data_IF_962862473913
#
_entry.id   IF_962862473913
#
_cell.length_a   1.000
_cell.length_b   1.000
_cell.length_c   1.000
_cell.angle_alpha   90.00
_cell.angle_beta   90.00
_cell.angle_gamma   90.00
#
_symmetry.space_group_name_H-M   'P 1'
#
loop_
_entity.id
_entity.type
_entity.pdbx_description
1 polymer ?
#
# COMPACT_ATOMS: atom_id res chain seq x y z
N UNK A 1 -0.40 6.34 4.29
CA UNK A 1 -0.51 5.77 5.76
C UNK A 1 0.23 6.80 6.78
N UNK A 2 -0.45 6.03 8.01
CA UNK A 2 0.33 6.23 9.07
C UNK A 2 0.00 5.32 9.96
N UNK A 3 1.01 5.45 11.24
CA UNK A 3 1.49 4.14 12.22
C UNK A 3 0.06 3.53 12.47
N UNK A 4 -0.79 3.59 12.15
CA UNK A 4 -2.40 2.96 12.87
C UNK A 4 -2.59 2.11 11.40
N UNK A 5 -2.71 2.66 10.56
CA UNK A 5 -3.42 1.71 9.01
C UNK A 5 -1.84 1.00 9.19
N UNK A 6 -0.78 1.69 8.93
CA UNK A 6 0.40 0.55 9.09
C UNK A 6 0.40 -0.75 9.70
N UNK A 7 0.28 -0.80 10.78
CA UNK A 7 -0.56 -2.06 11.92
C UNK A 7 -1.41 -3.00 11.35
N UNK A 8 -2.93 -2.00 10.96
CA UNK A 8 -3.69 -2.43 10.21
C UNK A 8 -3.14 -3.45 9.04
N UNK A 9 -2.36 -2.52 8.02
CA UNK A 9 -2.24 -3.02 7.14
C UNK A 9 -1.31 -4.72 6.83
N UNK A 10 -0.61 -4.64 8.55
CA UNK A 10 0.32 -5.99 8.41
C UNK A 10 -0.77 -6.98 8.77
N UNK A 11 -1.98 -6.63 9.55
CA UNK A 11 -2.60 -7.80 10.18
C UNK A 11 -3.40 -8.27 9.21
N UNK A 12 -3.71 -7.29 8.54
CA UNK A 12 -3.88 -8.02 6.85
C UNK A 12 -3.92 -8.47 5.81
N UNK A 13 -2.82 -8.28 5.32
CA UNK A 13 -1.63 -9.26 4.80
C UNK A 13 -1.51 -10.66 4.94
N UNK A 14 -1.38 -10.70 6.50
CA UNK A 14 -0.75 -12.07 6.96
C UNK A 14 -2.43 -12.55 6.99
N UNK A 15 -3.52 -11.98 7.24
CA UNK A 15 -4.81 -12.72 7.01
C UNK A 15 -5.35 -13.34 6.02
N UNK A 16 -4.83 -12.26 5.01
CA UNK A 16 -5.05 -12.62 3.05
C UNK A 16 -4.25 -13.68 2.70
N UNK A 17 -3.02 -13.58 3.51
CA UNK A 17 -2.16 -15.03 3.14
C UNK A 17 -2.14 -16.06 3.98
N UNK A 18 -3.47 -16.15 4.82
CA UNK A 18 -3.08 -17.13 5.59
C UNK A 18 -1.62 -17.81 7.02
N UNK A 19 -1.03 -16.43 6.79
CA UNK A 19 0.30 -16.39 7.94
C UNK A 19 0.25 -16.03 9.23
N UNK A 20 0.36 -17.05 9.86
CA UNK A 20 0.25 -16.78 11.56
C UNK A 20 1.91 -15.51 11.98
N UNK A 21 1.17 -14.76 13.08
CA UNK A 21 2.28 -13.40 13.32
C UNK A 21 3.22 -14.17 14.09
N UNK A 22 3.55 -14.83 14.76
CA UNK A 22 4.41 -16.04 15.45
C UNK A 22 5.66 -16.35 14.53
N UNK A 23 4.70 -16.87 13.28
CA UNK A 23 6.15 -17.69 12.11
C UNK A 23 6.71 -17.10 11.37
N UNK A 24 6.02 -15.73 10.90
CA UNK A 24 6.29 -14.59 9.70
C UNK A 24 7.83 -14.01 10.74
N UNK A 25 7.39 -13.55 12.16
CA UNK A 25 8.46 -13.13 13.43
C UNK A 25 9.54 -13.83 13.17
N UNK A 26 8.92 -14.99 13.54
CA UNK A 26 11.04 -16.11 13.25
C UNK A 26 11.27 -16.14 11.95
N UNK A 27 10.80 -16.04 11.26
CA UNK A 27 11.38 -15.98 9.20
C UNK A 27 12.19 -14.74 9.03
N UNK A 28 11.18 -13.57 9.61
CA UNK A 28 12.31 -12.48 9.95
C UNK A 28 13.52 -12.01 11.08
N UNK A 29 14.07 -13.67 11.66
CA UNK A 29 15.34 -12.94 12.72
C UNK A 29 14.38 -13.02 13.73
N UNK A 30 13.65 -12.57 14.08
CA UNK A 30 12.96 -11.67 15.82
C UNK A 30 12.09 -12.59 16.46
N UNK A 31 12.01 -12.57 17.35
CA UNK A 31 11.27 -13.35 18.12
C UNK A 31 9.46 -13.76 18.04
N UNK A 32 9.17 -14.70 19.05
CA UNK A 32 7.78 -14.96 18.05
C UNK A 32 6.57 -13.69 18.44
N UNK A 33 7.20 -13.22 19.14
CA UNK A 33 6.32 -11.94 19.64
C UNK A 33 6.09 -10.48 19.00
N UNK A 34 7.34 -10.29 18.30
CA UNK A 34 7.83 -9.31 17.41
C UNK A 34 6.63 -8.54 16.84
N UNK A 35 6.15 -9.37 15.66
CA UNK A 35 5.13 -8.81 14.84
C UNK A 35 3.64 -8.67 15.78
N UNK A 36 3.84 -9.49 16.79
CA UNK A 36 2.43 -9.10 17.52
C UNK A 36 2.63 -7.89 18.12
N UNK A 37 3.65 -7.50 18.93
CA UNK A 37 4.24 -5.92 19.34
C UNK A 37 3.54 -4.95 18.56
N UNK A 38 3.99 -4.83 17.33
CA UNK A 38 4.15 -3.94 16.64
C UNK A 38 2.55 -3.58 15.94
N UNK A 39 1.74 -5.14 15.69
CA UNK A 39 0.08 -5.07 15.52
C UNK A 39 -0.57 -4.37 17.07
N UNK A 40 -0.32 -4.65 18.05
CA UNK A 40 -0.91 -3.96 18.83
C UNK A 40 -0.29 -2.89 19.53
N UNK A 41 0.64 -2.36 18.78
CA UNK A 41 0.78 -0.58 19.13
C UNK A 41 2.19 -0.44 19.60
N UNK A 42 2.72 -1.86 20.77
CA UNK A 42 3.95 -1.94 21.74
C UNK A 42 5.15 -0.94 21.01
N UNK A 43 5.33 -1.49 19.72
CA UNK A 43 6.31 -1.49 19.14
C UNK A 43 6.27 -0.96 17.36
N UNK A 44 7.39 -0.02 16.68
CA UNK A 44 7.36 0.13 16.13
C UNK A 44 8.65 -0.83 15.02
N UNK A 45 7.78 -1.50 13.56
CA UNK A 45 8.33 -1.98 12.98
C UNK A 45 9.70 -0.62 12.24
N UNK A 46 10.58 -1.32 12.29
CA UNK A 46 12.01 -0.43 11.40
C UNK A 46 11.68 -0.74 10.44
N UNK A 47 12.33 -0.10 9.23
CA UNK A 47 12.37 0.07 7.83
C UNK A 47 13.26 -1.21 7.25
N UNK A 48 14.14 -1.10 7.43
CA UNK A 48 14.69 -2.68 7.15
C UNK A 48 14.19 -3.90 7.38
N UNK A 49 13.54 -3.73 8.81
CA UNK A 49 12.75 -5.16 9.12
C UNK A 49 11.22 -5.09 7.98
N UNK A 50 10.81 -3.92 7.65
CA UNK A 50 9.77 -3.69 6.85
C UNK A 50 10.38 -4.45 5.74
N UNK A 51 11.27 -4.08 4.59
CA UNK A 51 11.87 -4.76 3.43
C UNK A 51 11.70 -6.12 3.92
N UNK A 52 12.25 -6.74 4.52
CA UNK A 52 12.35 -8.37 5.37
C UNK A 52 10.93 -8.70 5.25
N UNK A 53 10.13 -8.38 6.03
CA UNK A 53 8.47 -8.52 6.05
C UNK A 53 8.02 -8.73 4.71
N UNK A 54 8.48 -7.79 3.72
CA UNK A 54 7.88 -7.64 2.42
C UNK A 54 8.21 -8.92 1.83
N UNK A 55 9.44 -9.73 1.82
CA UNK A 55 10.20 -10.74 1.36
C UNK A 55 9.67 -11.79 2.08
N UNK A 56 9.39 -11.77 3.50
CA UNK A 56 8.77 -13.15 3.96
C UNK A 56 7.61 -13.31 3.34
N UNK A 57 6.76 -12.13 3.15
CA UNK A 57 5.45 -12.54 2.90
C UNK A 57 5.03 -12.51 1.73
N UNK A 58 5.73 -12.22 0.76
CA UNK A 58 5.71 -12.27 -0.72
C UNK A 58 5.00 -10.92 -1.36
N UNK A 59 5.02 -9.75 -0.29
CA UNK A 59 4.07 -8.53 -0.97
C UNK A 59 5.31 -7.46 -1.35
N UNK A 60 4.93 -6.67 -1.96
CA UNK A 60 6.19 -5.68 -2.92
C UNK A 60 5.43 -4.33 -1.73
N UNK A 61 6.51 -3.46 -1.28
CA UNK A 61 6.40 -2.02 -0.74
C UNK A 61 5.91 -1.43 -1.71
N UNK A 62 5.38 -1.57 -2.81
CA UNK A 62 4.39 -0.47 -3.69
C UNK A 62 3.25 -1.23 -3.31
N UNK A 63 2.46 -1.97 -3.21
CA UNK A 63 1.10 -3.25 -3.02
C UNK A 63 1.10 -2.73 -1.71
N UNK A 64 2.06 -2.87 -0.71
CA UNK A 64 1.81 -2.59 1.26
C UNK A 64 1.15 -1.38 1.04
N UNK A 65 1.67 -0.12 0.48
CA UNK A 65 1.23 1.11 0.56
C UNK A 65 0.26 1.55 -0.04
N UNK A 66 -0.59 0.60 -1.34
CA UNK A 66 -1.36 0.94 -2.28
C UNK A 66 -2.58 0.37 -1.27
N UNK A 67 -2.85 0.73 -0.45
CA UNK A 67 -4.29 0.72 0.12
C UNK A 67 -5.45 1.06 -0.85
N UNK A 68 -5.88 -0.18 -1.51
CA UNK A 68 -7.08 -0.07 -2.23
C UNK A 68 -8.04 0.25 -1.17
N UNK A 69 -8.58 1.80 -1.17
CA UNK A 69 -9.56 2.32 0.08
C UNK A 69 -9.05 3.79 -0.36
N UNK A 70 -8.04 4.63 -0.88
CA UNK A 70 -8.21 5.97 -1.41
C UNK A 70 -8.21 6.36 -2.67
N UNK A 71 -8.43 5.23 -3.97
CA UNK A 71 -8.94 6.08 -5.02
C UNK A 71 -10.57 5.48 -5.22
N UNK A 72 -10.90 6.58 -5.53
CA UNK A 72 -12.28 6.38 -5.76
C UNK A 72 -12.60 5.35 -6.87
N UNK A 73 -13.50 4.78 -7.15
CA UNK A 73 -13.49 3.37 -8.46
C UNK A 73 -13.65 4.18 -9.38
N UNK A 74 -13.93 5.41 -10.03
CA UNK A 74 -13.65 6.15 -10.38
C UNK A 74 -12.27 6.42 -11.09
N UNK A 75 -11.02 6.55 -9.84
CA UNK A 75 -9.84 7.15 -10.23
C UNK A 75 -9.32 5.55 -10.30
N UNK A 76 -9.78 4.39 -9.79
CA UNK A 76 -8.99 2.82 -10.33
C UNK A 76 -9.14 2.78 -12.05
N UNK A 77 -10.51 3.09 -12.66
CA UNK A 77 -10.74 2.75 -13.94
C UNK A 77 -10.35 3.31 -14.92
N UNK A 78 -10.14 4.94 -13.82
CA UNK A 78 -9.15 6.19 -15.06
C UNK A 78 -7.63 5.86 -15.30
N UNK A 79 -7.30 5.51 -13.88
CA UNK A 79 -5.98 4.83 -14.22
C UNK A 79 -5.40 3.34 -15.02
N UNK A 80 -6.29 2.89 -14.71
CA UNK A 80 -6.52 1.24 -15.92
C UNK A 80 -7.00 1.76 -17.40
N UNK A 81 -7.54 2.85 -17.83
CA UNK A 81 -8.20 3.22 -18.72
C UNK A 81 -6.69 4.35 -19.02
N UNK A 82 -6.28 4.89 -18.56
CA UNK A 82 -5.40 5.73 -18.95
C UNK A 82 -3.92 5.41 -18.98
N UNK A 83 -3.21 4.09 -18.32
CA UNK A 83 -2.16 3.12 -18.60
C UNK A 83 -2.28 2.57 -19.80
N UNK A 84 -3.33 2.46 -20.44
CA UNK A 84 -3.48 1.48 -21.97
C UNK A 84 -3.65 2.37 -23.12
N UNK A 85 -3.35 3.99 -22.94
CA UNK A 85 -3.59 4.62 -23.90
C UNK A 85 -1.89 5.41 -24.19
N UNK A 86 -1.52 5.80 -25.27
CA UNK A 86 -0.08 6.45 -25.73
C UNK A 86 -0.21 7.22 -25.19
N UNK A 87 1.33 7.49 -25.14
CA UNK A 87 2.19 8.74 -24.39
C UNK A 87 1.11 10.13 -25.42
N UNK A 88 0.97 9.87 -26.69
CA UNK A 88 0.37 11.24 -27.36
C UNK A 88 -1.04 11.82 -26.52
N UNK A 89 -1.82 10.38 -26.59
CA UNK A 89 -3.29 10.93 -25.76
C UNK A 89 -2.80 10.78 -24.25
N UNK A 90 -1.85 10.46 -23.47
CA UNK A 90 -2.17 10.56 -22.37
C UNK A 90 -1.48 12.47 -21.36
N UNK A 91 -0.90 12.94 -22.59
CA UNK A 91 -0.38 14.62 -22.52
C UNK A 91 -1.50 15.17 -22.97
N UNK A 92 -2.51 14.36 -23.65
CA UNK A 92 -3.82 15.27 -24.36
C UNK A 92 -4.55 15.26 -23.52
N UNK A 93 -4.84 14.37 -22.42
CA UNK A 93 -5.97 13.83 -21.53
C UNK A 93 -5.34 15.09 -20.22
N UNK A 94 -4.21 15.03 -20.00
CA UNK A 94 -2.86 16.04 -19.05
C UNK A 94 -3.60 17.17 -19.39
N UNK A 95 -3.44 17.79 -20.16
CA UNK A 95 -3.98 19.04 -20.52
C UNK A 95 -5.45 19.54 -20.73
N UNK A 96 -5.98 18.54 -20.45
CA UNK A 96 -7.43 18.71 -20.41
C UNK A 96 -7.86 18.81 -18.65
N UNK A 97 -7.26 18.20 -18.24
CA UNK A 97 -7.50 17.85 -16.54
C UNK A 97 -6.58 18.88 -16.07
N UNK A 98 -5.67 19.94 -16.79
CA UNK A 98 -5.42 20.68 -16.22
C UNK A 98 -5.86 21.97 -16.21
N UNK A 99 -6.43 22.18 -17.77
CA UNK A 99 -7.63 23.06 -17.91
C UNK A 99 -8.91 23.42 -17.51
N UNK A 100 -9.17 22.04 -16.58
CA UNK A 100 -10.83 21.96 -15.79
C UNK A 100 -10.22 22.35 -14.66
N UNK A 101 -9.37 22.12 -13.97
CA UNK A 101 -8.55 22.43 -12.68
C UNK A 101 -8.54 23.60 -12.25
N UNK A 102 -8.31 24.88 -13.43
CA UNK A 102 -7.82 26.66 -13.61
C UNK A 102 -9.42 27.23 -14.10
N UNK A 103 -10.45 26.29 -13.79
CA UNK A 103 -11.53 26.73 -13.59
C UNK A 103 -12.40 26.88 -12.69
N UNK A 104 -12.13 27.64 -12.26
CA UNK A 104 -12.99 28.52 -10.69
C UNK A 104 -14.19 27.81 -10.56
N UNK A 105 -14.75 27.23 -9.71
CA UNK A 105 -16.81 27.33 -9.20
C UNK A 105 -17.16 28.50 -9.44
N UNK A 106 -18.09 28.81 -10.48
CA UNK A 106 -18.98 29.84 -10.62
C UNK A 106 -20.23 29.40 -9.60
#
# INVERSE_FOLDING_TARGET
MDSKNFRERISQILAQRNLAEARVSIMMGHSKSYLNNITSGRSSMLVEDFLVFCDCTGISPLEFFHTEGTLDEVIQKVEQDFSGLDAHYKLLLSSLIHSLSQQSPK
#
